data_IF_768848248433
#
_entry.id   IF_768848248433
#
_cell.length_a   1.000
_cell.length_b   1.000
_cell.length_c   1.000
_cell.angle_alpha   90.00
_cell.angle_beta   90.00
_cell.angle_gamma   90.00
#
_symmetry.space_group_name_H-M   'P 1'
#
loop_
_entity.id
_entity.type
_entity.pdbx_description
1 polymer ?
#
# COMPACT_ATOMS: atom_id res chain seq x y z
N UNK A 1 -12.93 13.25 7.42
CA UNK A 1 -12.01 12.10 7.91
C UNK A 1 -10.43 12.28 8.36
N UNK A 2 -10.21 11.12 8.73
CA UNK A 2 -8.76 10.69 8.87
C UNK A 2 -8.32 9.12 8.71
N UNK A 3 -7.77 9.37 7.51
CA UNK A 3 -7.41 8.13 6.86
C UNK A 3 -6.00 7.48 6.43
N UNK A 4 -6.09 6.41 7.48
CA UNK A 4 -4.79 5.40 7.87
C UNK A 4 -4.14 4.90 5.59
N UNK A 5 -2.94 4.83 5.64
CA UNK A 5 -2.65 4.42 4.69
C UNK A 5 -1.34 3.86 5.02
N UNK A 6 -1.53 2.31 4.40
CA UNK A 6 -0.16 1.49 4.16
C UNK A 6 0.12 0.74 3.11
N UNK A 7 1.40 0.01 2.57
CA UNK A 7 2.02 -0.64 1.60
C UNK A 7 2.58 -1.65 2.56
N UNK A 8 1.97 -2.88 1.63
CA UNK A 8 2.25 -4.01 2.65
C UNK A 8 2.29 -5.65 1.35
N UNK A 9 3.28 -6.45 1.59
CA UNK A 9 4.01 -7.13 0.65
C UNK A 9 5.29 -6.57 -0.25
N UNK A 10 5.65 -7.73 -1.20
CA UNK A 10 6.81 -7.12 -2.14
C UNK A 10 6.80 -5.72 -2.12
N UNK A 11 7.82 -4.92 -2.58
CA UNK A 11 7.73 -4.04 -2.84
C UNK A 11 7.77 -3.48 -4.61
N UNK A 12 7.49 -2.72 -5.08
CA UNK A 12 7.57 -2.70 -6.82
C UNK A 12 7.33 -1.30 -7.12
N UNK A 13 7.32 -1.01 -8.65
CA UNK A 13 7.23 0.39 -9.13
C UNK A 13 5.85 0.88 -8.81
N UNK A 14 5.50 1.97 -8.35
CA UNK A 14 4.50 3.12 -8.98
C UNK A 14 3.73 3.37 -7.38
N UNK A 15 4.27 2.69 -6.20
CA UNK A 15 3.94 2.91 -4.92
C UNK A 15 3.66 4.12 -4.47
N UNK A 16 4.77 4.90 -4.42
CA UNK A 16 4.76 6.27 -4.12
C UNK A 16 4.04 7.39 -4.81
N UNK A 17 3.31 6.78 -6.37
CA UNK A 17 2.66 7.58 -7.15
C UNK A 17 1.35 7.12 -6.50
N UNK A 18 0.61 6.01 -6.32
CA UNK A 18 -0.85 5.78 -5.74
C UNK A 18 -0.42 6.15 -4.51
N UNK A 19 0.41 6.27 -3.51
CA UNK A 19 0.56 7.33 -2.18
C UNK A 19 0.14 8.50 -2.42
N UNK A 20 0.66 9.42 -3.42
CA UNK A 20 0.70 10.52 -3.44
C UNK A 20 -1.10 10.61 -4.77
N UNK A 21 -1.39 10.37 -5.27
CA UNK A 21 -2.51 10.24 -5.75
C UNK A 21 -3.57 10.21 -4.59
N UNK A 22 -3.53 9.19 -3.49
CA UNK A 22 -4.63 9.22 -2.58
C UNK A 22 -4.28 10.63 -1.53
N UNK A 23 -2.88 10.76 -1.17
CA UNK A 23 -3.17 12.00 -0.26
C UNK A 23 -3.53 13.50 -0.91
N UNK A 24 -3.21 13.54 -2.32
CA UNK A 24 -2.88 14.84 -2.76
C UNK A 24 -5.22 15.23 -2.95
N UNK A 25 -5.52 14.04 -3.37
CA UNK A 25 -7.33 14.08 -4.32
C UNK A 25 -7.50 14.10 -2.70
N UNK A 26 -7.25 13.74 -1.65
CA UNK A 26 -8.23 13.62 -0.70
C UNK A 26 -7.62 15.00 0.27
N UNK A 27 -6.92 15.49 0.02
CA UNK A 27 -6.30 16.89 0.90
C UNK A 27 -6.95 17.62 0.27
N UNK A 28 -6.99 17.71 -1.10
CA UNK A 28 -7.29 18.93 -1.78
C UNK A 28 -9.03 19.12 -2.18
N UNK A 29 -9.73 17.98 -2.45
CA UNK A 29 -10.90 17.71 -3.05
C UNK A 29 -12.43 17.30 -1.79
N UNK A 30 -11.50 16.98 -0.63
CA UNK A 30 -12.60 16.54 0.48
C UNK A 30 -12.28 17.34 1.66
N UNK A 31 -10.71 17.54 1.80
CA UNK A 31 -10.74 18.02 2.81
C UNK A 31 -10.40 16.84 4.31
N UNK A 32 -9.81 16.05 3.80
CA UNK A 32 -9.08 14.67 4.59
C UNK A 32 -8.14 14.52 5.24
N UNK A 33 -8.13 14.29 6.12
CA UNK A 33 -6.09 14.05 6.85
C UNK A 33 -5.88 12.75 6.85
N UNK A 34 -4.65 12.35 6.85
CA UNK A 34 -3.79 11.55 6.29
C UNK A 34 -2.71 10.98 7.54
N UNK A 35 -2.90 9.45 7.70
CA UNK A 35 -1.70 9.12 8.80
C UNK A 35 -1.26 7.88 7.71
N UNK A 36 -0.33 8.26 7.50
CA UNK A 36 1.27 6.84 7.01
C UNK A 36 1.55 5.81 8.11
N UNK A 37 0.84 4.42 7.92
CA UNK A 37 1.48 3.40 8.69
C UNK A 37 2.59 2.85 7.92
N UNK A 38 3.54 2.31 9.22
CA UNK A 38 4.77 2.11 9.01
C UNK A 38 4.83 0.52 9.00
N UNK A 39 5.82 0.17 7.62
CA UNK A 39 6.19 -1.51 7.59
C UNK A 39 4.79 -2.37 7.28
N UNK A 40 4.02 -1.69 6.62
CA UNK A 40 2.85 -2.84 6.20
C UNK A 40 1.71 -3.01 7.20
N UNK A 41 1.04 -4.29 7.49
CA UNK A 41 0.36 -4.57 8.69
C UNK A 41 0.87 -4.25 10.07
N UNK A 42 2.16 -4.65 10.32
CA UNK A 42 3.07 -4.10 11.24
C UNK A 42 2.61 -2.55 12.16
N UNK A 43 2.07 -1.79 11.06
CA UNK A 43 2.62 -0.41 11.38
C UNK A 43 1.04 -0.14 11.92
N UNK A 44 -0.36 -0.48 11.92
CA UNK A 44 -1.60 -0.38 12.27
C UNK A 44 -1.64 -1.43 13.89
N UNK A 45 -0.91 -2.31 13.80
CA UNK A 45 -1.16 -3.31 14.60
C UNK A 45 -0.14 -2.81 16.00
N UNK A 46 1.06 -2.10 15.95
CA UNK A 46 1.75 -1.75 16.74
C UNK A 46 1.81 -0.29 16.78
N UNK A 47 1.19 0.38 16.32
CA UNK A 47 1.01 1.88 16.41
C UNK A 47 2.05 3.05 15.58
N UNK A 48 2.74 2.22 14.60
CA UNK A 48 3.90 2.52 14.07
C UNK A 48 3.33 3.89 12.77
N UNK A 49 3.51 5.07 12.98
CA UNK A 49 3.01 5.96 12.32
C UNK A 49 3.93 6.94 11.69
N UNK A 50 3.69 7.62 10.49
CA UNK A 50 4.01 8.94 10.31
C UNK A 50 3.14 9.95 9.77
N UNK A 51 3.32 10.94 10.26
CA UNK A 51 2.57 12.34 9.19
C UNK A 51 2.13 12.06 7.83
N UNK A 52 1.39 12.15 6.95
CA UNK A 52 1.30 12.14 5.51
C UNK A 52 0.56 12.85 4.76
N UNK A 53 0.89 14.54 4.83
CA UNK A 53 0.44 15.23 4.25
C UNK A 53 1.28 15.40 2.53
N UNK A 54 0.46 16.92 2.17
CA UNK A 54 1.18 17.43 0.63
C UNK A 54 2.54 17.35 0.93
N UNK A 55 3.23 17.78 2.33
CA UNK A 55 4.93 17.78 2.25
C UNK A 55 5.29 16.50 2.17
N UNK A 56 4.59 15.60 2.79
CA UNK A 56 5.88 14.07 2.61
C UNK A 56 5.12 13.63 1.06
N UNK A 57 4.29 13.85 0.32
CA UNK A 57 4.44 13.23 -1.02
C UNK A 57 5.06 14.06 -1.97
N UNK A 58 5.45 15.16 -1.65
CA UNK A 58 6.14 16.26 -2.44
C UNK A 58 7.80 15.30 -3.02
N UNK A 59 7.68 15.56 -4.40
CA UNK A 59 8.97 14.99 -4.76
C UNK A 59 9.08 13.45 -4.66
N UNK A 60 8.23 12.39 -4.48
CA UNK A 60 8.22 11.17 -4.40
C UNK A 60 7.21 10.08 -5.29
N UNK A 61 6.81 10.86 -6.34
CA UNK A 61 6.39 10.42 -7.76
C UNK A 61 7.17 9.70 -8.72
N UNK A 62 9.06 10.13 -8.70
CA UNK A 62 9.92 9.50 -9.77
C UNK A 62 10.41 8.52 -8.28
N UNK A 63 10.39 8.44 -7.16
CA UNK A 63 10.64 7.74 -6.08
C UNK A 63 10.84 5.77 -6.32
N UNK A 64 11.40 5.31 -7.18
CA UNK A 64 11.70 3.60 -7.04
C UNK A 64 10.69 3.19 -5.00
N UNK A 65 10.30 2.21 -4.88
CA UNK A 65 9.91 1.76 -3.71
C UNK A 65 8.35 2.78 -3.10
N UNK A 66 8.76 1.95 -1.77
CA UNK A 66 7.69 2.87 -1.04
C UNK A 66 8.19 3.46 0.08
N UNK A 67 7.78 5.10 0.48
CA UNK A 67 8.27 6.05 1.09
C UNK A 67 7.53 5.43 2.45
N UNK A 68 6.73 4.33 3.05
CA UNK A 68 5.60 3.66 4.09
C UNK A 68 6.73 2.36 4.35
N UNK A 69 7.32 2.46 3.59
CA UNK A 69 8.19 0.99 4.05
C UNK A 69 7.14 -0.69 3.71
N UNK A 70 7.44 -1.37 4.04
CA UNK A 70 6.61 -3.01 4.07
C UNK A 70 7.06 -3.80 5.04
N UNK A 71 6.40 -4.97 5.10
CA UNK A 71 6.98 -6.49 5.99
C UNK A 71 5.89 -7.12 5.41
N UNK A 72 6.29 -8.53 6.23
CA UNK A 72 5.51 -9.78 6.06
C UNK A 72 4.68 -9.81 7.32
N UNK A 73 4.17 -9.44 8.16
CA UNK A 73 3.13 -9.51 9.23
C UNK A 73 2.21 -9.59 8.72
N UNK A 74 1.47 -10.51 9.18
CA UNK A 74 0.18 -10.78 9.46
C UNK A 74 -0.60 -10.74 10.53
N UNK A 75 -1.74 -9.91 10.95
CA UNK A 75 -2.48 -9.59 12.04
C UNK A 75 -3.19 -10.85 12.16
N UNK A 76 -3.44 -11.54 11.49
CA UNK A 76 -4.40 -12.38 11.46
C UNK A 76 -4.07 -13.96 12.21
N UNK A 77 -2.42 -14.04 11.91
CA UNK A 77 -1.97 -14.96 12.45
C UNK A 77 -1.27 -14.72 14.18
N UNK A 78 -2.08 -13.47 14.92
CA UNK A 78 -1.61 -12.98 16.27
C UNK A 78 -2.62 -13.07 17.44
N UNK A 79 -2.51 -13.29 18.35
CA UNK A 79 -3.91 -13.43 19.32
C UNK A 79 -3.86 -12.16 19.40
N UNK A 80 -5.28 -11.69 19.14
CA UNK A 80 -5.99 -10.50 19.73
C UNK A 80 -5.24 -9.28 18.22
N UNK A 81 -4.77 -9.82 17.23
CA UNK A 81 -4.13 -9.16 16.68
C UNK A 81 -5.24 -7.65 15.78
N UNK A 82 -6.21 -8.13 15.47
CA UNK A 82 -7.73 -7.41 15.09
C UNK A 82 -8.04 -6.38 15.82
N UNK A 83 -8.15 -6.71 17.73
CA UNK A 83 -8.57 -6.14 18.53
C UNK A 83 -7.53 -4.96 18.76
N UNK A 84 -6.27 -5.50 19.28
CA UNK A 84 -5.14 -4.08 18.84
C UNK A 84 -4.82 -3.16 17.17
N UNK A 85 -5.07 -3.73 16.14
CA UNK A 85 -5.58 -2.44 14.96
C UNK A 85 -6.50 -1.63 15.54
N UNK A 86 -7.85 -2.20 15.91
CA UNK A 86 -9.56 -1.61 15.94
C UNK A 86 -9.06 -0.58 16.89
N UNK A 87 -8.73 -1.00 18.28
CA UNK A 87 -7.82 -0.03 19.21
C UNK A 87 -6.54 0.93 18.98
N UNK A 88 -5.85 0.73 18.33
CA UNK A 88 -4.80 1.71 17.69
C UNK A 88 -5.72 2.49 16.64
N UNK A 89 -6.34 2.12 15.49
CA UNK A 89 -7.14 2.65 14.71
C UNK A 89 -8.00 3.71 15.25
N UNK A 90 -8.49 3.39 16.78
CA UNK A 90 -9.70 4.36 17.13
C UNK A 90 -8.99 5.50 17.83
N UNK A 91 -7.62 4.91 18.79
CA UNK A 91 -6.96 5.70 19.45
C UNK A 91 -6.21 6.82 18.56
N UNK A 92 -5.81 6.97 17.09
CA UNK A 92 -5.20 7.78 16.47
C UNK A 92 -6.70 8.50 15.69
N UNK A 93 -7.37 8.02 15.79
CA UNK A 93 -8.86 8.56 15.33
C UNK A 93 -8.82 8.06 13.81
N UNK A 94 -8.57 7.21 13.09
CA UNK A 94 -8.49 6.36 11.91
C UNK A 94 -10.12 6.26 11.74
N UNK A 95 -10.57 6.74 10.28
CA UNK A 95 -11.77 6.21 10.04
C UNK A 95 -11.86 4.95 9.18
N UNK A 96 -10.80 5.11 8.47
CA UNK A 96 -10.84 4.02 7.12
C UNK A 96 -9.41 3.70 6.85
N UNK A 97 -9.47 3.06 5.98
CA UNK A 97 -7.62 2.12 5.99
C UNK A 97 -7.57 2.20 4.45
N UNK A 98 -6.44 2.76 3.68
CA UNK A 98 -5.98 2.19 2.43
C UNK A 98 -5.06 1.23 2.07
N UNK A 99 -5.13 0.17 2.03
CA UNK A 99 -4.54 -0.86 1.73
C UNK A 99 -3.91 -1.28 0.34
N UNK A 100 -2.45 -0.94 0.21
CA UNK A 100 -1.87 -1.01 -1.28
C UNK A 100 -0.84 -2.18 -1.08
N UNK A 101 -1.64 -3.50 -1.65
CA UNK A 101 -0.83 -5.02 -1.64
C UNK A 101 -1.34 -5.87 -2.00
N UNK A 102 -0.74 -6.79 -2.16
CA UNK A 102 -0.90 -8.04 -3.32
C UNK A 102 -1.91 -8.90 -2.65
N UNK A 103 -1.82 -10.11 -3.03
CA UNK A 103 -3.19 -11.14 -2.52
C UNK A 103 -2.87 -11.34 -0.88
N UNK A 104 -1.88 -11.55 -0.29
CA UNK A 104 -1.92 -11.75 1.26
C UNK A 104 -2.46 -10.21 2.02
N UNK A 105 -1.77 -8.98 1.58
CA UNK A 105 -2.30 -7.77 2.12
C UNK A 105 -3.89 -7.33 1.71
N UNK A 106 -4.63 -7.92 0.53
CA UNK A 106 -5.85 -7.85 0.27
C UNK A 106 -6.84 -8.63 1.12
N UNK A 107 -6.04 -10.10 1.34
CA UNK A 107 -6.67 -10.87 2.25
C UNK A 107 -6.99 -10.32 3.68
N UNK A 108 -6.12 -9.82 3.88
CA UNK A 108 -6.60 -9.50 5.04
C UNK A 108 -7.25 -8.02 5.33
N UNK A 109 -7.24 -7.38 4.51
CA UNK A 109 -8.32 -5.99 4.25
C UNK A 109 -9.49 -6.17 3.93
N UNK A 110 -9.99 -7.28 3.38
CA UNK A 110 -11.33 -8.24 3.30
C UNK A 110 -11.60 -8.65 4.99
N UNK A 111 -10.72 -9.79 5.77
CA UNK A 111 -10.81 -9.85 7.20
C UNK A 111 -11.48 -8.77 8.46
N UNK A 112 -10.49 -7.66 7.83
CA UNK A 112 -10.86 -6.65 8.54
C UNK A 112 -11.72 -5.58 8.17
N UNK A 113 -12.48 -5.94 7.18
CA UNK A 113 -13.92 -5.40 6.56
C UNK A 113 -15.23 -5.92 7.32
N UNK A 114 -14.89 -7.74 7.26
CA UNK A 114 -15.48 -8.47 7.80
C UNK A 114 -16.02 -7.76 9.73
N UNK A 115 -14.94 -7.49 10.29
CA UNK A 115 -14.80 -7.41 11.35
C UNK A 115 -15.37 -5.56 12.04
N UNK A 116 -15.57 -5.00 10.60
CA UNK A 116 -16.23 -3.53 10.46
C UNK A 116 -15.25 -2.53 10.52
N UNK A 117 -14.16 -2.67 9.67
CA UNK A 117 -13.12 -1.80 9.70
C UNK A 117 -13.64 -1.21 8.42
N UNK A 118 -13.43 0.14 7.83
CA UNK A 118 -13.69 0.67 6.62
C UNK A 118 -12.65 0.67 5.87
N UNK A 119 -12.04 -0.07 5.15
CA UNK A 119 -10.91 -0.75 4.02
C UNK A 119 -11.16 -0.83 2.47
N UNK A 120 -10.33 0.16 2.10
CA UNK A 120 -10.10 0.00 0.85
C UNK A 120 -8.50 -0.59 -0.14
N UNK A 121 -8.87 -1.37 -0.86
CA UNK A 121 -8.14 -2.65 -1.50
C UNK A 121 -7.44 -1.06 -2.33
N UNK A 122 -5.66 -1.42 -2.36
CA UNK A 122 -5.39 -0.85 -4.06
C UNK A 122 -4.59 -2.07 -4.42
N UNK A 123 -4.26 -2.66 -5.52
CA UNK A 123 -4.21 -3.90 -6.27
C UNK A 123 -2.76 -3.43 -6.83
N UNK A 124 -1.34 -4.49 -5.75
CA UNK A 124 -0.47 -4.06 -6.07
C UNK A 124 0.70 -5.60 -6.27
N UNK A 125 1.11 -5.68 -7.44
CA UNK A 125 2.08 -6.64 -7.41
C UNK A 125 2.85 -6.84 -9.08
N UNK A 126 3.69 -7.21 -9.19
CA UNK A 126 4.58 -7.19 -10.58
C UNK A 126 3.89 -8.48 -11.51
N UNK A 127 3.37 -9.11 -10.74
CA UNK A 127 3.15 -10.66 -11.39
C UNK A 127 1.83 -10.63 -12.02
N UNK A 128 1.01 -10.00 -11.60
CA UNK A 128 -0.75 -9.40 -12.24
C UNK A 128 -1.78 -10.32 -12.05
N UNK A 129 -1.40 -10.63 -10.96
CA UNK A 129 -2.04 -12.33 -10.10
C UNK A 129 -3.29 -11.87 -9.62
N UNK A 130 -3.66 -10.41 -9.74
CA UNK A 130 -5.07 -9.92 -8.35
C UNK A 130 -6.40 -10.48 -9.80
N UNK A 131 -7.50 -11.16 -8.54
CA UNK A 131 -8.63 -10.89 -9.25
C UNK A 131 -9.56 -9.44 -9.51
N UNK A 132 -10.40 -9.22 -10.31
CA UNK A 132 -10.95 -8.06 -10.65
C UNK A 132 -10.56 -6.57 -10.74
N UNK A 133 -9.14 -7.23 -11.35
CA UNK A 133 -8.56 -5.77 -12.40
C UNK A 133 -7.84 -6.42 -13.26
N UNK A 134 -7.64 -5.85 -14.55
CA UNK A 134 -6.71 -6.32 -15.70
C UNK A 134 -5.30 -6.03 -15.50
N UNK A 135 -5.04 -5.11 -14.85
CA UNK A 135 -3.84 -4.57 -14.28
C UNK A 135 -3.47 -4.19 -12.87
N UNK A 136 -1.96 -4.65 -12.19
CA UNK A 136 -1.83 -4.35 -11.45
C UNK A 136 -0.90 -3.12 -11.41
N UNK A 137 -0.87 -2.66 -9.91
CA UNK A 137 0.20 -1.28 -10.03
C UNK A 137 1.59 -1.73 -9.79
N UNK A 138 2.55 -1.44 -10.59
CA UNK A 138 3.96 -2.24 -10.78
C UNK A 138 4.24 -3.07 -11.82
N UNK A 139 2.51 -3.77 -12.67
CA UNK A 139 2.76 -5.11 -13.77
C UNK A 139 3.74 -4.17 -15.16
N UNK A 140 3.61 -3.24 -15.50
CA UNK A 140 3.75 -2.86 -16.82
C UNK A 140 5.41 -1.96 -16.84
N UNK A 141 5.33 -1.50 -15.76
CA UNK A 141 7.23 -1.08 -15.52
C UNK A 141 7.90 -2.73 -15.08
N UNK A 142 7.43 -3.88 -14.80
CA UNK A 142 8.01 -4.95 -14.82
C UNK A 142 8.31 -5.79 -16.15
N UNK A 143 7.22 -5.15 -17.21
CA UNK A 143 7.54 -5.81 -18.44
C UNK A 143 8.35 -5.20 -19.30
N UNK A 144 8.45 -3.59 -18.79
CA UNK A 144 9.13 -2.79 -20.25
C UNK A 144 10.49 -3.16 -19.69
N UNK A 145 11.33 -3.41 -18.13
CA UNK A 145 12.36 -3.58 -17.69
C UNK A 145 13.10 -5.38 -18.13
N UNK A 146 12.08 -5.85 -18.39
CA UNK A 146 12.20 -7.33 -18.85
C UNK A 146 12.21 -7.69 -20.27
N UNK A 147 11.61 -6.53 -20.81
CA UNK A 147 11.99 -6.34 -22.44
C UNK A 147 13.03 -6.05 -22.76
N UNK A 148 13.63 -4.77 -21.91
CA UNK A 148 15.02 -4.48 -22.08
C UNK A 148 16.07 -5.15 -21.85
N UNK A 149 16.06 -5.69 -20.96
CA UNK A 149 17.09 -7.18 -20.41
C UNK A 149 17.36 -8.05 -21.95
N UNK A 150 16.03 -8.26 -22.14
CA UNK A 150 16.17 -9.32 -22.99
C UNK A 150 16.59 -8.95 -24.29
N UNK A 151 16.17 -7.64 -24.75
CA UNK A 151 16.77 -6.38 -25.91
C UNK A 151 18.84 -6.99 -25.84
N UNK A 152 18.86 -6.90 -24.73
CA UNK A 152 20.43 -6.54 -24.64
C UNK A 152 21.01 -7.79 -24.94
N UNK A 153 20.66 -8.51 -24.20
CA UNK A 153 21.00 -10.28 -24.76
C UNK A 153 21.04 -10.61 -25.78
N UNK A 154 20.02 -10.31 -26.64
CA UNK A 154 19.60 -10.69 -28.30
C UNK A 154 21.13 -10.43 -28.83
N UNK A 155 21.43 -9.00 -28.62
CA UNK A 155 22.75 -8.54 -29.19
C UNK A 155 24.27 -9.56 -29.44
N UNK A 156 24.10 -10.24 -28.25
CA UNK A 156 25.30 -10.77 -27.74
C UNK A 156 25.01 -12.42 -28.38
N UNK A 157 23.55 -12.25 -28.53
CA UNK A 157 23.34 -14.15 -29.35
C UNK A 157 23.15 -14.18 -30.78
N UNK A 158 23.53 -13.23 -31.51
CA UNK A 158 23.91 -13.74 -33.01
C UNK A 158 25.36 -14.39 -33.12
#
# INVERSE_FOLDING_TARGET
>A
MRVGVLTGGGDCPGLNAVIRAVVRKGVKEYGYEFVGFRDGWKGPLEGITMPLGIEQVRGILPRGGTILGSSRTNPMSIEGGVEKIEANLAALSVDALIAIGGEDTLGVATQLHEHGVKVIGCPKTIDNDLSATDYTFGFDTAVNIAMEAIDRLHTTAE
#
